data_IF_700468279183
#
_entry.id   IF_700468279183
#
_cell.length_a   1.000
_cell.length_b   1.000
_cell.length_c   1.000
_cell.angle_alpha   90.00
_cell.angle_beta   90.00
_cell.angle_gamma   90.00
#
_symmetry.space_group_name_H-M   'P 1'
#
loop_
_entity.id
_entity.type
_entity.pdbx_description
1 polymer ?
#
# COMPACT_ATOMS: atom_id res chain seq x y z
N UNK A 1 -8.21 -10.25 -2.47
CA UNK A 1 -7.37 -9.46 -2.13
C UNK A 1 -7.70 -8.19 -2.84
N UNK A 2 -7.93 -7.82 -4.06
CA UNK A 2 -7.40 -6.75 -4.69
C UNK A 2 -9.06 -5.60 -4.55
N UNK A 3 -10.20 -6.11 -3.70
CA UNK A 3 -11.30 -5.64 -3.55
C UNK A 3 -11.32 -4.45 -2.24
N UNK A 4 -10.25 -5.28 -1.31
CA UNK A 4 -10.11 -4.72 0.15
C UNK A 4 -8.53 -3.87 -0.01
N UNK A 5 -8.25 -3.85 -0.98
CA UNK A 5 -6.42 -3.20 -1.15
C UNK A 5 -7.09 -1.54 -0.42
N UNK A 6 -8.10 -1.04 -1.16
CA UNK A 6 -8.08 0.52 -0.43
C UNK A 6 -8.63 0.42 1.08
N UNK A 7 -9.14 -0.46 1.59
CA UNK A 7 -9.88 -0.86 2.72
C UNK A 7 -8.26 -1.17 4.04
N UNK A 8 -7.49 -2.22 3.61
CA UNK A 8 -6.60 -2.24 3.86
C UNK A 8 -5.36 -1.27 4.06
N UNK A 9 -5.20 -0.24 3.27
CA UNK A 9 -4.17 1.42 3.29
C UNK A 9 -4.95 2.18 4.07
N UNK A 10 -6.59 2.07 4.27
CA UNK A 10 -7.16 2.79 4.77
C UNK A 10 -7.12 2.51 6.65
N UNK A 11 -7.05 0.96 7.10
CA UNK A 11 -6.81 0.32 8.12
C UNK A 11 -5.31 0.97 8.66
N UNK A 12 -4.76 0.67 7.83
CA UNK A 12 -2.79 0.51 8.39
C UNK A 12 -2.78 2.22 8.73
N UNK A 13 -3.02 2.95 7.73
CA UNK A 13 -3.04 4.75 8.10
C UNK A 13 -4.17 5.05 9.11
N UNK A 14 -5.52 4.48 9.34
CA UNK A 14 -5.72 4.45 10.57
C UNK A 14 -5.03 4.23 11.99
N UNK A 15 -4.80 2.61 11.77
CA UNK A 15 -4.13 2.52 13.15
C UNK A 15 -2.52 3.00 13.16
N UNK A 16 -1.53 3.03 12.35
CA UNK A 16 -0.23 4.22 12.14
C UNK A 16 -1.00 5.29 13.13
N UNK A 17 -1.60 6.15 12.40
CA UNK A 17 -2.03 7.71 12.66
C UNK A 17 -2.67 7.63 14.21
N UNK A 18 -3.59 7.06 14.83
CA UNK A 18 -4.05 6.82 16.28
C UNK A 18 -2.85 6.20 17.23
N UNK A 19 -2.37 5.40 16.46
CA UNK A 19 -1.16 5.02 17.80
C UNK A 19 -0.19 6.01 18.14
N UNK A 20 0.01 7.05 17.19
CA UNK A 20 1.31 8.04 16.42
C UNK A 20 0.49 8.87 17.65
N UNK A 21 -0.30 9.61 17.50
CA UNK A 21 -0.99 10.58 17.93
C UNK A 21 -1.29 10.46 19.38
N UNK A 22 -1.92 9.03 19.67
CA UNK A 22 -2.10 8.41 20.87
C UNK A 22 -0.86 8.06 22.00
N UNK A 23 0.05 8.16 21.61
CA UNK A 23 1.81 7.67 22.12
C UNK A 23 2.08 9.37 22.49
N UNK A 24 1.97 10.06 21.38
CA UNK A 24 2.47 11.44 21.60
C UNK A 24 2.09 12.21 22.85
N UNK A 25 0.42 12.15 22.62
CA UNK A 25 -0.70 12.92 23.81
C UNK A 25 -0.17 12.05 24.75
N UNK A 26 -0.23 10.93 24.86
CA UNK A 26 0.26 10.29 26.83
C UNK A 26 1.77 10.64 27.22
N UNK A 27 2.55 11.09 26.23
CA UNK A 27 3.84 11.38 27.04
C UNK A 27 3.26 13.21 26.83
N UNK A 28 2.73 13.80 26.18
CA UNK A 28 2.67 15.05 26.82
C UNK A 28 1.61 15.53 27.84
N UNK A 29 0.57 14.65 27.98
CA UNK A 29 -0.12 14.31 29.17
C UNK A 29 0.88 13.78 30.48
N UNK A 30 1.83 13.55 30.51
CA UNK A 30 2.64 13.64 31.33
C UNK A 30 3.76 14.99 31.73
N UNK A 31 3.51 15.42 31.02
CA UNK A 31 4.23 17.10 30.59
C UNK A 31 3.54 18.04 31.49
N UNK A 32 2.15 17.93 30.45
CA UNK A 32 1.02 19.35 30.62
C UNK A 32 0.19 19.17 30.41
N UNK A 33 -1.00 19.17 31.93
CA UNK A 33 -2.30 19.27 31.41
C UNK A 33 -2.76 18.00 31.84
N UNK A 34 -4.55 18.54 32.80
CA UNK A 34 -4.98 16.86 33.03
C UNK A 34 -6.22 16.99 31.44
N UNK A 35 -5.64 16.40 30.24
CA UNK A 35 -6.61 15.73 29.37
C UNK A 35 -7.53 14.70 29.37
N UNK A 36 -8.84 14.13 29.65
CA UNK A 36 -9.49 13.07 30.02
C UNK A 36 -8.76 12.62 28.73
N UNK A 37 -8.48 11.18 29.34
CA UNK A 37 -8.12 9.80 28.70
C UNK A 37 -9.26 9.63 27.06
N UNK A 38 -10.54 9.82 27.72
CA UNK A 38 -11.37 10.20 26.69
C UNK A 38 -11.63 10.86 25.22
N UNK A 39 -10.70 12.53 25.76
CA UNK A 39 -10.68 13.44 25.22
C UNK A 39 -9.00 13.33 24.22
N UNK A 40 -8.35 12.91 24.41
CA UNK A 40 -7.03 12.25 23.90
C UNK A 40 -7.77 10.91 22.75
N UNK A 41 -8.77 10.10 23.12
CA UNK A 41 -8.71 8.89 22.65
C UNK A 41 -9.47 9.47 21.05
N UNK A 42 -10.29 10.73 21.55
CA UNK A 42 -11.16 11.21 20.17
C UNK A 42 -10.11 11.72 19.55
N UNK A 43 -9.66 12.90 19.88
CA UNK A 43 -8.71 13.14 19.33
C UNK A 43 -7.68 12.49 18.22
N UNK A 44 -6.79 11.47 18.61
CA UNK A 44 -5.91 10.28 18.21
C UNK A 44 -7.09 9.73 17.21
N UNK A 45 -8.00 9.69 17.67
CA UNK A 45 -9.19 9.04 16.70
C UNK A 45 -9.51 9.56 15.57
N UNK A 46 -9.93 10.90 15.38
CA UNK A 46 -10.09 12.29 14.17
C UNK A 46 -8.75 12.26 13.27
N UNK A 47 -7.78 12.42 14.05
CA UNK A 47 -6.40 12.34 13.68
C UNK A 47 -5.85 11.00 12.73
N UNK A 48 -6.05 10.02 13.00
CA UNK A 48 -6.00 8.80 12.97
C UNK A 48 -6.83 8.32 11.58
N UNK A 49 -8.09 9.11 11.96
CA UNK A 49 -9.02 8.77 10.81
C UNK A 49 -8.82 9.59 9.00
N UNK A 50 -8.61 10.68 9.34
CA UNK A 50 -7.65 11.87 8.35
C UNK A 50 -6.56 10.99 7.88
N UNK A 51 -5.70 10.40 8.85
CA UNK A 51 -4.57 9.87 8.10
C UNK A 51 -4.75 8.38 7.36
N UNK A 52 -5.82 7.89 7.67
CA UNK A 52 -6.41 7.35 6.99
C UNK A 52 -7.00 6.98 5.57
N UNK A 53 -7.87 8.44 5.52
CA UNK A 53 -8.03 8.97 4.62
C UNK A 53 -7.08 8.66 3.36
N UNK A 54 -6.23 9.99 3.71
CA UNK A 54 -4.90 9.96 3.25
C UNK A 54 -4.21 8.91 2.71
N UNK A 55 -3.90 7.95 3.33
CA UNK A 55 -3.33 6.93 2.87
C UNK A 55 -4.17 5.81 2.00
N UNK A 56 -5.58 5.85 2.27
CA UNK A 56 -6.72 5.54 0.98
C UNK A 56 -6.43 6.39 -0.47
N UNK A 57 -6.45 7.45 -0.14
CA UNK A 57 -6.29 8.66 -1.45
C UNK A 57 -4.92 8.07 -2.24
N UNK A 58 -3.91 8.29 -1.36
CA UNK A 58 -2.31 8.06 -1.87
C UNK A 58 -2.22 6.99 -2.05
N UNK A 59 -2.36 5.76 -2.83
CA UNK A 59 -1.46 4.74 -3.31
C UNK A 59 -0.07 4.61 -2.48
N UNK A 60 0.77 5.40 -2.51
CA UNK A 60 2.15 5.16 -2.91
C UNK A 60 2.47 5.36 -0.95
N UNK A 61 1.26 6.14 -0.45
CA UNK A 61 1.45 6.78 1.02
C UNK A 61 0.97 5.80 1.73
N UNK A 62 -0.24 4.42 1.10
CA UNK A 62 -0.74 3.73 1.85
C UNK A 62 0.01 2.34 1.67
N UNK A 63 0.51 2.05 0.48
CA UNK A 63 1.79 1.18 0.34
C UNK A 63 2.91 1.55 1.73
N UNK A 64 3.58 2.45 1.52
CA UNK A 64 4.67 2.79 2.30
C UNK A 64 4.14 2.70 3.81
N UNK A 65 2.70 2.75 4.64
CA UNK A 65 2.59 2.84 5.56
C UNK A 65 2.36 1.47 6.39
N UNK A 66 1.56 0.73 4.76
CA UNK A 66 1.32 -0.77 5.56
C UNK A 66 2.91 -1.56 5.76
N UNK A 67 3.77 -1.13 4.79
CA UNK A 67 5.44 -1.88 4.93
C UNK A 67 6.00 -1.42 5.92
N UNK A 68 5.72 -0.46 6.25
CA UNK A 68 6.14 0.18 7.61
C UNK A 68 5.77 -0.08 8.99
N UNK A 69 4.34 -0.50 8.84
CA UNK A 69 3.55 -1.12 9.96
C UNK A 69 4.30 -3.01 10.46
N UNK A 70 4.03 -3.40 9.05
CA UNK A 70 4.44 -4.36 8.64
C UNK A 70 6.11 -5.03 9.19
N UNK A 71 7.08 -4.21 8.94
CA UNK A 71 8.54 -3.78 9.18
C UNK A 71 8.72 -3.69 10.65
N UNK A 72 7.80 -2.69 11.49
CA UNK A 72 7.99 -2.59 12.99
C UNK A 72 7.33 -3.83 13.80
N UNK A 73 6.32 -4.49 13.29
CA UNK A 73 5.91 -6.17 13.84
C UNK A 73 6.81 -6.87 13.90
N UNK A 74 7.43 -7.19 12.45
CA UNK A 74 8.55 -7.98 12.35
C UNK A 74 9.88 -7.49 13.42
N UNK A 75 9.93 -6.67 13.57
CA UNK A 75 11.25 -6.00 14.16
C UNK A 75 10.96 -6.15 15.83
N UNK A 76 9.30 -5.97 16.31
CA UNK A 76 9.60 -6.12 17.79
C UNK A 76 9.38 -7.45 18.16
N UNK A 77 8.86 -8.67 16.65
CA UNK A 77 9.10 -10.14 16.78
C UNK A 77 10.75 -10.59 17.02
N UNK A 78 10.89 -9.95 16.26
CA UNK A 78 12.81 -10.66 16.14
C UNK A 78 13.16 -9.89 17.45
N UNK A 79 13.45 -8.72 17.49
CA UNK A 79 13.95 -8.31 19.18
C UNK A 79 13.47 -9.31 20.14
N UNK A 80 12.03 -9.74 20.34
CA UNK A 80 11.78 -10.58 21.60
C UNK A 80 11.95 -11.97 21.24
N UNK A 81 12.25 -12.59 20.12
CA UNK A 81 12.61 -13.96 19.88
C UNK A 81 14.29 -13.84 20.13
N UNK A 82 14.79 -12.52 20.05
CA UNK A 82 16.68 -12.44 20.15
C UNK A 82 16.71 -12.05 21.33
N UNK A 83 15.84 -12.10 22.63
CA UNK A 83 16.15 -11.78 23.85
C UNK A 83 16.67 -12.60 25.01
N UNK A 84 16.63 -13.92 24.67
CA UNK A 84 17.56 -14.98 25.05
C UNK A 84 19.28 -15.00 24.53
N UNK A 85 19.24 -14.41 23.59
CA UNK A 85 20.79 -14.54 22.39
C UNK A 85 21.63 -13.34 22.57
N UNK A 86 21.17 -12.21 23.08
CA UNK A 86 21.42 -11.07 22.60
C UNK A 86 21.19 -10.09 23.95
N UNK A 87 21.93 -9.83 25.03
CA UNK A 87 21.04 -8.65 25.59
C UNK A 87 22.01 -7.51 25.40
N UNK A 88 20.89 -6.70 25.08
CA UNK A 88 21.63 -5.49 23.74
C UNK A 88 22.08 -4.19 25.01
N UNK A 89 23.46 -4.46 25.16
CA UNK A 89 24.55 -3.31 25.24
C UNK A 89 23.73 -1.87 25.66
N UNK A 90 22.94 -1.33 24.56
CA UNK A 90 22.51 0.32 24.14
C UNK A 90 21.68 0.23 23.89
N UNK A 91 20.95 1.08 24.14
CA UNK A 91 19.14 1.59 23.92
C UNK A 91 18.99 1.75 22.23
N UNK A 92 20.20 2.40 21.30
CA UNK A 92 20.24 2.88 20.15
C UNK A 92 20.16 1.60 19.21
N UNK A 93 21.02 0.04 19.41
CA UNK A 93 20.88 -1.20 18.56
C UNK A 93 19.50 -1.74 18.71
N UNK A 94 18.27 -1.36 20.00
CA UNK A 94 16.92 -1.79 19.36
C UNK A 94 16.25 -0.95 18.59
N UNK A 95 16.32 0.66 18.86
CA UNK A 95 16.02 1.77 17.69
C UNK A 95 16.41 1.81 16.23
N UNK A 96 17.90 1.09 16.31
CA UNK A 96 18.16 0.64 14.66
C UNK A 96 17.46 0.01 14.15
N UNK A 97 17.49 -1.45 14.94
CA UNK A 97 16.95 -2.63 14.22
C UNK A 97 14.90 -2.36 14.15
N UNK A 98 14.77 -1.59 14.55
CA UNK A 98 13.13 -1.35 14.93
C UNK A 98 13.22 -0.36 13.61
N UNK A 99 14.07 0.78 13.27
CA UNK A 99 13.92 1.51 12.51
C UNK A 99 14.25 0.97 10.77
N UNK A 100 15.41 0.36 11.11
CA UNK A 100 15.94 -0.14 10.11
C UNK A 100 15.25 -1.48 9.08
N UNK A 101 14.32 -2.43 9.94
CA UNK A 101 13.57 -3.48 9.50
C UNK A 101 12.33 -3.11 8.96
N UNK A 102 11.69 -1.77 9.93
CA UNK A 102 10.39 -1.07 9.08
C UNK A 102 10.66 -0.17 7.82
N UNK A 103 11.96 0.81 7.68
CA UNK A 103 12.00 1.24 6.60
C UNK A 103 12.48 0.07 5.05
N UNK A 104 12.80 -1.14 5.18
CA UNK A 104 13.54 -1.74 4.43
C UNK A 104 11.91 -2.45 4.11
N UNK A 105 11.10 -2.77 5.26
CA UNK A 105 10.09 -3.06 4.88
C UNK A 105 8.74 -2.78 3.90
N UNK A 106 9.05 -0.71 4.07
CA UNK A 106 8.59 -0.05 3.53
C UNK A 106 9.19 0.13 1.88
N UNK A 107 10.13 0.10 1.84
CA UNK A 107 10.92 0.14 0.46
C UNK A 107 10.49 -0.90 -0.36
N UNK A 108 10.36 -2.29 0.65
CA UNK A 108 9.88 -3.62 -0.73
C UNK A 108 8.65 -3.67 -0.89
N UNK A 109 7.89 -2.96 0.19
CA UNK A 109 6.00 -2.71 -0.21
C UNK A 109 6.25 -1.92 -1.47
N UNK A 110 6.88 -0.69 -1.57
CA UNK A 110 6.92 0.03 -2.89
C UNK A 110 7.80 -0.83 -4.07
N UNK A 111 8.38 -1.79 -4.08
CA UNK A 111 8.78 -2.51 -5.02
C UNK A 111 8.07 -3.72 -5.50
N UNK A 112 7.30 -4.62 -4.09
CA UNK A 112 6.53 -5.89 -4.79
C UNK A 112 5.57 -5.49 -4.21
N UNK A 113 4.26 -4.47 -4.05
CA UNK A 113 3.06 -4.12 -3.30
C UNK A 113 2.36 -5.50 -3.30
N UNK A 114 1.99 -6.40 -4.41
CA UNK A 114 1.21 -7.58 -4.14
C UNK A 114 1.60 -8.60 -3.25
N UNK A 115 2.99 -8.76 -3.35
CA UNK A 115 3.66 -9.89 -2.32
C UNK A 115 3.62 -9.20 -0.89
N UNK A 116 3.76 -8.00 -0.86
CA UNK A 116 3.53 -7.68 0.14
C UNK A 116 2.68 -7.12 1.27
N UNK A 117 1.32 -6.30 0.03
CA UNK A 117 -0.04 -6.37 0.83
C UNK A 117 -0.30 -8.40 1.31
N UNK A 118 -0.66 -9.25 0.55
CA UNK A 118 -0.58 -10.17 0.53
C UNK A 118 0.01 -10.37 2.28
N UNK A 119 1.51 -10.53 2.52
CA UNK A 119 1.98 -10.97 3.70
C UNK A 119 1.79 -10.30 4.68
N UNK A 120 1.92 -9.09 4.54
CA UNK A 120 1.57 -7.81 5.27
C UNK A 120 -0.30 -8.32 6.41
N UNK A 121 -1.17 -8.28 5.48
CA UNK A 121 -2.44 -8.86 5.58
C UNK A 121 -2.54 -10.53 6.65
N UNK A 122 -1.35 -11.19 6.05
CA UNK A 122 -1.59 -12.57 6.77
C UNK A 122 -0.88 -12.68 7.94
N UNK A 123 -0.04 -11.53 8.19
CA UNK A 123 1.24 -11.36 9.41
C UNK A 123 -0.02 -11.01 10.63
N UNK A 124 -0.58 -9.50 10.08
CA UNK A 124 -1.27 -8.94 11.28
C UNK A 124 -2.53 -9.63 11.24
N UNK A 125 -2.93 -10.80 10.32
CA UNK A 125 -4.15 -11.43 11.07
C UNK A 125 -3.98 -12.37 11.94
N UNK A 126 -2.91 -12.85 11.62
CA UNK A 126 -1.93 -14.19 12.94
C UNK A 126 -1.50 -13.70 13.80
N UNK A 127 -1.24 -11.91 13.84
CA UNK A 127 -0.94 -11.12 15.33
C UNK A 127 -2.40 -10.95 15.72
N UNK A 128 -3.48 -10.74 15.25
CA UNK A 128 -4.60 -10.52 16.27
C UNK A 128 -4.89 -11.71 16.66
N UNK A 129 -4.78 -12.88 15.92
CA UNK A 129 -5.49 -13.89 16.41
C UNK A 129 -4.28 -14.42 17.42
N UNK A 130 -3.26 -14.20 17.61
CA UNK A 130 -2.19 -14.88 18.84
C UNK A 130 -2.54 -14.00 19.76
N UNK A 131 -2.69 -12.17 19.42
CA UNK A 131 -3.07 -11.48 20.99
C UNK A 131 -4.27 -11.80 21.39
N UNK A 132 -5.03 -12.38 20.57
CA UNK A 132 -6.41 -12.69 21.03
C UNK A 132 -6.71 -13.94 21.99
N UNK A 133 -5.37 -15.24 21.50
CA UNK A 133 -4.94 -16.78 22.24
C UNK A 133 -4.41 -16.13 23.25
N UNK A 134 -3.91 -15.19 23.64
CA UNK A 134 -2.71 -14.73 24.73
C UNK A 134 -3.79 -13.48 25.64
N UNK A 135 -4.58 -13.21 25.31
CA UNK A 135 -6.03 -12.41 26.28
C UNK A 135 -6.81 -13.95 26.89
N UNK A 136 -6.89 -14.61 26.06
CA UNK A 136 -7.58 -15.71 26.94
C UNK A 136 -6.91 -16.74 27.86
N UNK A 137 -5.34 -17.06 27.71
CA UNK A 137 -4.57 -17.78 28.22
C UNK A 137 -3.93 -17.27 29.48
N UNK A 138 -3.60 -16.01 29.21
CA UNK A 138 -2.46 -15.39 30.00
C UNK A 138 -2.83 -14.23 30.48
N UNK A 139 -3.81 -13.80 29.92
CA UNK A 139 -4.45 -12.14 30.18
C UNK A 139 -3.53 -10.71 29.57
N UNK A 140 -2.76 -11.00 28.56
CA UNK A 140 -2.01 -10.40 27.52
C UNK A 140 -0.80 -10.06 28.10
N UNK A 141 -0.25 -10.84 29.11
CA UNK A 141 0.99 -11.05 29.48
C UNK A 141 2.20 -11.19 28.51
N UNK A 142 1.99 -11.85 27.38
CA UNK A 142 2.44 -11.58 26.56
C UNK A 142 3.14 -9.75 25.75
N UNK A 143 2.03 -9.56 25.64
CA UNK A 143 1.48 -8.12 25.27
C UNK A 143 2.38 -6.81 26.12
N UNK A 144 2.18 -7.11 27.45
CA UNK A 144 2.84 -6.48 28.62
C UNK A 144 4.25 -6.74 28.65
N UNK A 145 4.45 -7.93 28.29
CA UNK A 145 6.40 -8.37 28.16
C UNK A 145 6.86 -7.39 26.76
N UNK A 146 6.44 -7.52 25.84
CA UNK A 146 6.82 -6.59 24.57
C UNK A 146 6.87 -5.08 24.71
N UNK A 147 5.80 -4.68 25.85
CA UNK A 147 6.14 -3.34 25.70
C UNK A 147 6.90 -2.88 27.00
N UNK A 148 6.93 -3.86 27.89
CA UNK A 148 8.75 -3.71 28.76
C UNK A 148 10.07 -3.38 28.45
N UNK A 149 10.08 -4.52 27.24
CA UNK A 149 10.95 -4.95 26.51
C UNK A 149 11.21 -3.58 25.28
N UNK A 150 10.25 -2.92 25.16
CA UNK A 150 10.13 -1.65 23.82
C UNK A 150 10.14 -0.39 24.82
N UNK A 151 10.11 -0.71 26.42
CA UNK A 151 10.38 0.58 27.07
C UNK A 151 11.95 -0.03 27.84
N UNK A 152 12.75 -0.59 27.37
CA UNK A 152 13.86 -1.05 27.84
C UNK A 152 13.75 -1.24 28.90
N UNK A 153 12.28 -1.41 30.36
CA UNK A 153 12.97 -1.66 31.15
C UNK A 153 12.73 -3.63 31.53
N UNK A 154 13.15 -3.56 32.84
CA UNK A 154 13.41 -4.80 33.14
C UNK A 154 12.03 -5.76 33.41
N UNK A 155 11.86 -6.77 32.18
CA UNK A 155 10.83 -7.28 32.18
C UNK A 155 10.91 -8.83 32.59
N UNK A 156 9.87 -9.04 33.53
CA UNK A 156 9.83 -10.58 33.69
C UNK A 156 10.22 -11.54 32.99
N UNK A 157 10.53 -12.79 33.17
CA UNK A 157 10.60 -13.71 32.61
C UNK A 157 9.21 -14.53 31.81
N UNK A 158 9.72 -14.83 30.55
CA UNK A 158 8.19 -15.40 29.45
C UNK A 158 7.90 -16.68 30.82
N UNK A 159 6.88 -16.73 30.68
CA UNK A 159 6.36 -18.15 30.66
C UNK A 159 6.59 -19.15 29.44
N UNK A 160 6.65 -21.04 29.25
CA UNK A 160 6.65 -21.62 28.90
C UNK A 160 5.61 -21.27 27.28
N UNK A 161 4.89 -21.01 27.81
CA UNK A 161 3.13 -20.91 27.59
C UNK A 161 3.32 -19.65 26.58
N UNK A 162 4.30 -18.43 26.71
CA UNK A 162 4.61 -17.23 25.90
C UNK A 162 5.22 -17.40 25.00
N UNK A 163 6.52 -18.77 25.04
CA UNK A 163 7.01 -19.25 23.76
C UNK A 163 6.51 -19.94 23.10
N UNK A 164 5.58 -20.52 23.13
CA UNK A 164 4.61 -21.13 21.96
C UNK A 164 3.65 -20.21 21.79
N UNK A 165 3.10 -19.61 22.27
CA UNK A 165 1.97 -18.48 21.76
C UNK A 165 3.49 -17.72 20.48
N UNK A 166 4.29 -17.26 20.85
CA UNK A 166 5.11 -16.67 20.06
C UNK A 166 5.66 -17.23 18.74
N UNK A 167 5.99 -18.87 18.90
CA UNK A 167 6.68 -19.88 18.13
C UNK A 167 5.17 -20.02 17.18
N UNK A 168 3.88 -19.80 18.12
CA UNK A 168 2.61 -20.32 16.91
C UNK A 168 2.15 -18.81 15.74
N UNK A 169 2.96 -18.07 16.03
CA UNK A 169 2.71 -17.10 15.06
C UNK A 169 3.57 -17.30 13.71
N UNK A 170 4.55 -17.41 13.71
CA UNK A 170 4.86 -17.66 12.21
C UNK A 170 4.19 -18.75 11.55
N UNK A 171 4.03 -19.84 11.97
CA UNK A 171 3.27 -20.55 11.47
C UNK A 171 1.93 -20.55 10.98
N UNK A 172 1.07 -19.49 11.64
CA UNK A 172 -0.58 -18.95 11.37
C UNK A 172 -0.14 -17.97 10.19
N UNK A 173 1.59 -17.43 10.71
CA UNK A 173 1.40 -16.19 9.29
C UNK A 173 1.67 -16.70 7.95
N UNK A 174 2.80 -18.15 7.93
CA UNK A 174 2.57 -18.97 6.97
C UNK A 174 1.16 -19.68 6.14
N UNK A 175 0.68 -20.32 7.40
CA UNK A 175 -0.70 -20.72 6.66
C UNK A 175 -1.84 -19.64 6.25
N UNK A 176 -1.76 -18.49 6.48
CA UNK A 176 -2.38 -17.76 6.48
C UNK A 176 -1.93 -17.05 5.05
N UNK A 177 -0.40 -16.70 4.68
CA UNK A 177 -0.04 -16.55 3.14
C UNK A 177 -0.38 -17.98 2.39
N UNK A 178 -0.06 -19.27 2.75
CA UNK A 178 -0.94 -20.44 1.85
C UNK A 178 -1.80 -20.51 1.46
N UNK A 179 -3.08 -20.03 2.61
CA UNK A 179 -4.37 -20.17 2.23
C UNK A 179 -4.36 -19.13 1.17
N UNK A 180 -4.09 -17.63 1.55
CA UNK A 180 -4.30 -16.62 0.55
C UNK A 180 -3.39 -16.75 -0.80
N UNK A 181 -2.36 -17.89 -0.94
CA UNK A 181 -2.02 -18.01 -1.99
C UNK A 181 -2.45 -19.12 -3.21
N UNK A 182 -3.09 -20.28 -2.55
CA UNK A 182 -4.17 -21.47 -2.97
C UNK A 182 -5.16 -20.75 -3.57
N UNK A 183 -6.18 -19.98 -2.60
CA UNK A 183 -7.29 -19.36 -3.13
C UNK A 183 -7.18 -17.99 -3.91
N UNK A 184 -5.71 -17.31 -4.06
CA UNK A 184 -5.70 -16.58 -5.03
C UNK A 184 -4.88 -17.05 -6.22
N UNK A 185 -4.15 -18.33 -6.18
CA UNK A 185 -4.06 -19.25 -7.61
C UNK A 185 -5.18 -19.62 -8.66
N UNK A 186 -6.41 -19.99 -7.30
CA UNK A 186 -7.48 -20.60 -8.09
C UNK A 186 -8.38 -19.19 -8.67
N UNK A 187 -8.05 -17.91 -8.16
CA UNK A 187 -9.15 -16.89 -8.43
C UNK A 187 -8.18 -15.88 -9.48
N UNK A 188 -8.29 -16.27 -10.65
CA UNK A 188 -8.31 -14.98 -11.43
C UNK A 188 -7.84 -13.81 -12.12
N UNK A 189 -6.40 -13.99 -12.20
CA UNK A 189 -5.45 -12.76 -12.65
C UNK A 189 -6.42 -11.49 -13.28
N UNK A 190 -6.89 -10.81 -12.17
CA UNK A 190 -7.61 -9.05 -12.52
C UNK A 190 -6.42 -8.61 -13.08
N UNK A 191 -5.29 -9.16 -12.21
CA UNK A 191 -4.03 -7.48 -12.74
C UNK A 191 -3.74 -7.86 -13.98
N UNK A 192 -3.41 -8.97 -14.72
CA UNK A 192 -3.57 -9.37 -16.35
C UNK A 192 -4.98 -8.73 -16.84
N UNK A 193 -5.76 -8.81 -16.58
CA UNK A 193 -6.99 -8.26 -17.34
C UNK A 193 -6.69 -6.85 -17.64
N UNK A 194 -6.34 -6.08 -16.34
CA UNK A 194 -6.50 -4.52 -16.50
C UNK A 194 -5.25 -4.03 -17.14
N UNK A 195 -4.07 -4.82 -16.94
CA UNK A 195 -2.87 -4.55 -18.02
C UNK A 195 -3.08 -4.93 -19.43
N UNK A 196 -3.96 -6.15 -19.40
CA UNK A 196 -4.43 -6.51 -21.04
C UNK A 196 -5.34 -5.61 -21.42
N UNK A 197 -6.23 -5.12 -20.45
CA UNK A 197 -7.16 -3.65 -21.02
C UNK A 197 -6.17 -2.59 -21.32
N UNK A 198 -5.62 -2.33 -20.36
CA UNK A 198 -4.55 -0.84 -20.79
C UNK A 198 -3.70 -1.50 -22.13
N UNK A 199 -2.92 -2.46 -22.49
CA UNK A 199 -2.24 -2.99 -23.85
C UNK A 199 -3.32 -2.82 -25.22
N UNK A 200 -4.49 -3.54 -24.42
CA UNK A 200 -5.58 -3.83 -25.81
C UNK A 200 -5.94 -2.29 -26.38
N UNK A 201 -6.05 -1.14 -25.17
CA UNK A 201 -6.27 0.11 -25.55
C UNK A 201 -5.63 0.51 -26.46
N UNK A 202 -4.08 0.25 -26.10
CA UNK A 202 -2.63 1.00 -26.93
C UNK A 202 -2.29 0.52 -28.07
N UNK A 203 -2.61 -0.82 -28.18
CA UNK A 203 -2.78 -1.71 -29.62
C UNK A 203 -4.06 -1.15 -30.49
N UNK A 204 -5.49 -1.05 -29.38
CA UNK A 204 -6.42 -0.36 -30.65
C UNK A 204 -6.38 1.24 -30.92
N UNK A 205 -5.41 1.86 -30.17
CA UNK A 205 -4.95 3.03 -30.75
C UNK A 205 -3.99 3.57 -31.92
N UNK A 206 -2.89 2.00 -31.77
CA UNK A 206 -2.24 1.57 -32.75
C UNK A 206 -2.73 1.77 -33.91
N UNK A 207 -3.29 0.34 -33.66
CA UNK A 207 -4.16 -0.11 -34.82
C UNK A 207 -4.82 1.35 -35.71
N UNK A 208 -5.74 2.28 -34.95
CA UNK A 208 -6.20 3.07 -35.67
C UNK A 208 -5.21 4.00 -36.04
N UNK A 209 -4.07 4.28 -35.99
CA UNK A 209 -2.87 5.34 -35.90
C UNK A 209 -2.60 4.36 -37.71
N UNK A 210 -2.74 3.23 -37.82
CA UNK A 210 -1.92 2.30 -39.16
C UNK A 210 -3.35 2.70 -39.68
N UNK A 211 -4.46 2.60 -39.98
CA UNK A 211 -5.53 2.48 -40.61
C UNK A 211 -5.57 4.33 -40.66
N UNK A 212 -5.69 4.95 -40.22
CA UNK A 212 -5.42 6.54 -40.59
C UNK A 212 -4.63 6.88 -41.30
N UNK A 213 -3.21 6.26 -41.14
CA UNK A 213 -2.22 6.56 -41.68
C UNK A 213 -2.48 5.71 -43.30
N UNK A 214 -2.84 4.50 -43.38
CA UNK A 214 -3.59 4.18 -44.60
C UNK A 214 -4.53 4.23 -45.50
N UNK A 215 -5.29 5.10 -44.80
CA UNK A 215 -6.53 6.08 -45.39
C UNK A 215 -6.06 7.32 -45.96
N UNK A 216 -4.64 7.92 -45.42
CA UNK A 216 -3.88 8.78 -45.80
C UNK A 216 -2.85 8.54 -47.09
N UNK A 217 -2.85 7.67 -47.14
CA UNK A 217 -1.81 6.89 -48.82
C UNK A 217 -2.78 6.43 -49.23
N UNK A 218 -4.13 5.94 -48.82
CA UNK A 218 -5.32 5.60 -50.29
C UNK A 218 -5.98 6.93 -50.27
N UNK A 219 -6.22 7.91 -49.93
CA UNK A 219 -6.67 9.39 -49.93
C UNK A 219 -6.04 9.39 -51.39
N UNK A 220 -6.46 9.30 -52.68
CA UNK A 220 -5.94 9.90 -53.82
C UNK A 220 -5.39 11.23 -53.49
N UNK A 221 -4.19 11.20 -54.03
CA UNK A 221 -3.77 12.48 -54.21
C UNK A 221 -4.55 13.33 -54.86
N UNK A 222 -5.27 14.13 -54.22
CA UNK A 222 -6.38 15.43 -55.54
C UNK A 222 -5.71 15.77 -56.24
N UNK A 223 -4.96 15.94 -57.05
CA UNK A 223 -4.65 16.13 -58.43
C UNK A 223 -5.28 17.61 -58.50
N UNK A 224 -4.66 18.70 -58.24
CA UNK A 224 -5.19 19.89 -58.44
C UNK A 224 -5.31 19.95 -60.33
N UNK A 225 -6.84 19.53 -60.83
CA UNK A 225 -6.93 19.44 -61.87
C UNK A 225 -7.83 20.80 -62.20
N UNK A 226 -6.69 22.00 -62.04
CA UNK A 226 -8.01 23.57 -61.88
C UNK A 226 -8.19 23.47 -63.50
N UNK A 227 -9.27 22.92 -63.75
CA UNK A 227 -10.04 23.07 -65.01
C UNK A 227 -9.92 25.04 -65.27
N UNK A 228 -8.88 25.56 -66.45
CA UNK A 228 -8.86 27.05 -66.53
C UNK A 228 -10.43 27.39 -67.28
N UNK A 229 -10.97 27.90 -67.01
CA UNK A 229 -12.04 28.14 -67.84
C UNK A 229 -11.48 28.89 -69.56
N UNK A 230 -12.01 28.35 -70.27
CA UNK A 230 -11.73 28.55 -72.03
C UNK A 230 -11.55 30.29 -71.83
N UNK A 231 -11.46 31.15 -72.48
CA UNK A 231 -10.58 32.47 -72.46
C UNK A 231 -12.11 32.78 -73.76
N UNK A 232 -13.01 33.74 -73.66
CA UNK A 232 -13.96 34.00 -74.18
C UNK A 232 -13.15 35.02 -75.69
N UNK A 233 -12.79 34.64 -77.09
CA UNK A 233 -12.29 35.33 -78.12
C UNK A 233 -13.63 36.28 -78.46
N UNK A 234 -13.36 37.59 -77.85
CA UNK A 234 -14.25 38.60 -78.31
C UNK A 234 -13.45 39.22 -79.54
N UNK A 235 -14.30 38.51 -80.84
CA UNK A 235 -14.01 38.30 -82.43
C UNK A 235 -15.32 40.21 -81.96
N UNK A 236 -15.29 41.30 -82.13
CA UNK A 236 -15.97 42.29 -82.80
C UNK A 236 -14.55 43.37 -83.47
N UNK A 237 -14.86 42.98 -84.79
CA UNK A 237 -14.22 43.52 -85.66
C UNK A 237 -15.14 43.86 -86.81
N UNK A 238 -16.03 44.78 -87.33
CA UNK A 238 -16.41 45.73 -88.36
C UNK A 238 -17.16 45.01 -89.29
N UNK A 239 -18.35 46.04 -89.77
CA UNK A 239 -18.26 46.54 -90.96
C UNK A 239 -19.25 45.67 -91.76
N UNK A 240 -20.75 46.02 -91.89
CA UNK A 240 -21.68 46.30 -92.88
C UNK A 240 -22.57 47.25 -92.55
N UNK A 241 -22.75 48.54 -93.34
CA UNK A 241 -24.01 49.47 -93.46
C UNK A 241 -24.21 49.01 -95.17
N UNK A 242 -25.74 49.22 -95.43
CA UNK A 242 -26.40 50.20 -95.60
C UNK A 242 -27.71 50.39 -95.27
#
# INVERSE_FOLDING_TARGET
GYRCFKAIMFLSGLLFGSIVIFLLCYKERVLETQLSLEASAGIALGIGLLCGLVTMLLRSVGLFTTGLLLGLLLATAALVAAAPVLPPPSPWVPAGSLLGLALLCALLALQWPKALTVLSTAVFGAAVVVVCADYFVEALALVLYVYDRLRLAPAGPLCWHGWVVLGAWPALSLLAVLLQWKLTADGFSHTDVILSRRQKRLQLLRIRQKEAKRRQSLAPAEGTYRRKPPPVQRYAGDVLAP
#
